data_IF_338901936649
#
_entry.id   IF_338901936649
#
_cell.length_a   1.000
_cell.length_b   1.000
_cell.length_c   1.000
_cell.angle_alpha   90.00
_cell.angle_beta   90.00
_cell.angle_gamma   90.00
#
_symmetry.space_group_name_H-M   'P 1'
#
loop_
_entity.id
_entity.type
_entity.pdbx_description
1 polymer ?
#
# COMPACT_ATOMS: atom_id res chain seq x y z
N UNK A 1 -43.08 41.82 8.30
CA UNK A 1 -42.78 40.85 9.33
C UNK A 1 -42.35 39.56 8.33
N UNK A 2 -40.80 40.11 8.84
CA UNK A 2 -40.00 38.92 9.44
C UNK A 2 -41.08 37.49 9.96
N UNK A 3 -40.07 36.71 9.47
CA UNK A 3 -40.27 35.46 10.63
C UNK A 3 -39.52 34.18 9.39
N UNK A 4 -38.83 33.77 9.76
CA UNK A 4 -38.28 32.42 9.86
C UNK A 4 -36.70 32.15 9.71
N UNK A 5 -36.34 32.37 10.88
CA UNK A 5 -35.52 31.69 11.87
C UNK A 5 -34.27 30.58 11.31
N UNK A 6 -33.21 31.33 11.95
CA UNK A 6 -32.03 31.51 11.91
C UNK A 6 -32.14 29.75 12.35
N UNK A 7 -31.85 28.73 11.88
CA UNK A 7 -31.25 27.09 12.28
C UNK A 7 -30.49 26.76 11.17
N UNK A 8 -28.96 27.03 11.76
CA UNK A 8 -27.87 26.14 10.77
C UNK A 8 -26.66 27.02 11.64
N UNK A 9 -25.91 26.69 12.93
CA UNK A 9 -24.58 26.75 13.09
C UNK A 9 -24.66 25.35 13.72
N UNK A 10 -24.80 23.68 13.14
CA UNK A 10 -23.96 22.62 13.98
C UNK A 10 -23.32 21.75 13.55
N UNK A 11 -22.75 22.38 12.00
CA UNK A 11 -22.59 21.49 11.28
C UNK A 11 -21.03 21.33 10.69
N UNK A 12 -19.96 22.70 11.49
CA UNK A 12 -18.76 22.09 11.35
C UNK A 12 -17.76 22.29 12.20
N UNK A 13 -18.00 21.48 13.56
CA UNK A 13 -17.27 20.35 13.90
C UNK A 13 -17.31 19.32 13.59
N UNK A 14 -16.28 19.31 12.20
CA UNK A 14 -16.24 17.94 11.74
C UNK A 14 -14.54 17.95 12.69
N UNK A 15 -13.87 16.86 13.67
CA UNK A 15 -13.12 16.58 14.45
C UNK A 15 -11.66 16.75 13.62
N UNK A 16 -11.29 18.03 13.30
CA UNK A 16 -9.55 17.53 12.59
C UNK A 16 -8.99 16.08 13.33
N UNK A 17 -9.03 15.35 13.59
CA UNK A 17 -8.78 14.14 14.02
C UNK A 17 -8.64 12.89 13.52
N UNK A 18 -8.85 12.52 12.58
CA UNK A 18 -8.64 11.70 11.12
C UNK A 18 -7.81 11.65 10.61
N UNK A 19 -6.55 11.76 11.05
CA UNK A 19 -5.26 11.51 11.09
C UNK A 19 -5.01 10.03 10.10
N UNK A 20 -4.80 9.96 9.20
CA UNK A 20 -4.78 8.29 8.70
C UNK A 20 -3.85 7.42 9.42
N UNK A 21 -4.60 6.46 9.59
CA UNK A 21 -4.19 5.43 10.78
C UNK A 21 -2.53 5.27 9.79
N UNK A 22 -1.54 4.91 10.99
CA UNK A 22 -0.16 4.57 9.64
C UNK A 22 -0.34 3.08 9.57
N UNK A 23 0.05 2.60 8.08
CA UNK A 23 -0.35 1.41 7.77
C UNK A 23 0.27 0.44 8.95
N UNK A 24 -0.71 -0.84 9.08
CA UNK A 24 0.01 -2.06 10.39
C UNK A 24 1.09 -2.93 9.18
N UNK A 25 1.54 -3.16 9.92
CA UNK A 25 2.53 -4.65 9.41
C UNK A 25 1.62 -5.42 8.70
N UNK A 26 0.59 -6.15 9.32
CA UNK A 26 -0.72 -7.19 8.21
C UNK A 26 -1.22 -5.56 6.95
N UNK A 27 -1.38 -4.66 7.15
CA UNK A 27 -1.89 -3.74 5.91
C UNK A 27 -0.81 -3.78 5.09
N UNK A 28 0.58 -4.16 5.38
CA UNK A 28 1.80 -4.16 4.38
C UNK A 28 2.04 -5.64 3.88
N UNK A 29 1.65 -6.64 4.70
CA UNK A 29 1.57 -7.52 3.94
C UNK A 29 0.28 -8.18 3.07
N UNK A 30 -0.65 -7.82 3.23
CA UNK A 30 -2.07 -7.49 2.20
C UNK A 30 -1.25 -7.00 0.98
N UNK A 31 -1.15 -5.88 1.17
CA UNK A 31 -0.51 -5.09 -0.67
C UNK A 31 0.73 -5.58 -1.24
N UNK A 32 1.38 -6.59 -0.29
CA UNK A 32 2.25 -7.63 -1.12
C UNK A 32 1.87 -8.76 -1.42
N UNK A 33 1.22 -9.16 -0.57
CA UNK A 33 0.55 -10.75 -1.15
C UNK A 33 -0.63 -10.15 -2.29
N UNK A 34 -1.04 -9.01 -2.48
CA UNK A 34 -2.01 -8.27 -3.68
C UNK A 34 -0.67 -8.05 -4.66
N UNK A 35 0.51 -7.49 -4.80
CA UNK A 35 1.19 -7.68 -5.83
C UNK A 35 1.75 -9.08 -6.03
N UNK A 36 1.74 -9.76 -5.55
CA UNK A 36 2.54 -11.26 -6.08
C UNK A 36 1.33 -11.90 -6.76
N UNK A 37 -0.08 -11.68 -6.42
CA UNK A 37 -1.27 -12.65 -6.78
C UNK A 37 -1.12 -11.45 -8.12
N UNK A 38 -1.13 -10.16 -8.03
CA UNK A 38 -1.55 -9.01 -9.54
C UNK A 38 -0.59 -9.73 -10.71
N UNK A 39 0.94 -9.79 -10.35
CA UNK A 39 1.88 -10.36 -11.07
C UNK A 39 1.28 -11.50 -11.75
N UNK A 40 1.41 -12.19 -10.71
CA UNK A 40 1.54 -13.78 -10.94
C UNK A 40 0.36 -14.55 -11.88
N UNK A 41 -0.94 -13.75 -12.21
CA UNK A 41 -1.91 -14.19 -12.87
C UNK A 41 -2.27 -13.45 -13.58
N UNK A 42 -1.50 -12.31 -13.62
CA UNK A 42 -2.01 -11.19 -14.78
C UNK A 42 -0.75 -10.34 -15.56
N UNK A 43 0.18 -11.11 -15.35
CA UNK A 43 1.80 -10.23 -15.70
C UNK A 43 1.81 -10.96 -17.39
N UNK A 44 1.50 -10.33 -18.49
CA UNK A 44 1.30 -11.05 -19.97
C UNK A 44 2.80 -11.51 -20.45
N UNK A 45 3.52 -11.27 -19.47
CA UNK A 45 4.88 -11.94 -20.47
C UNK A 45 5.55 -12.78 -18.78
N UNK A 46 4.41 -13.22 -18.02
CA UNK A 46 5.16 -13.70 -16.92
C UNK A 46 6.06 -15.84 -17.08
N UNK A 47 5.62 -16.09 -18.22
CA UNK A 47 6.89 -17.09 -18.54
C UNK A 47 8.84 -16.73 -19.10
N UNK A 48 8.59 -14.78 -19.34
CA UNK A 48 9.46 -14.59 -19.00
C UNK A 48 10.46 -13.85 -17.86
N UNK A 49 9.38 -14.45 -17.09
CA UNK A 49 9.89 -13.63 -15.46
C UNK A 49 11.20 -15.23 -15.20
N UNK A 50 12.68 -14.19 -14.82
CA UNK A 50 13.33 -15.24 -14.86
C UNK A 50 14.10 -15.20 -12.94
N UNK A 51 13.01 -14.18 -12.07
CA UNK A 51 13.65 -14.19 -10.96
C UNK A 51 12.52 -14.96 -10.42
N UNK A 52 12.88 -15.54 -8.78
CA UNK A 52 12.18 -16.65 -8.09
C UNK A 52 10.98 -15.22 -7.57
N UNK A 53 9.77 -15.05 -8.07
CA UNK A 53 8.58 -14.42 -7.39
C UNK A 53 8.56 -14.54 -5.84
N UNK A 54 8.38 -15.84 -5.86
CA UNK A 54 8.09 -16.40 -4.59
C UNK A 54 8.72 -16.06 -2.89
N UNK A 55 9.96 -16.30 -3.52
CA UNK A 55 11.06 -15.70 -2.38
C UNK A 55 11.49 -14.43 -2.57
N UNK A 56 11.05 -13.70 -3.36
CA UNK A 56 10.47 -12.35 -3.25
C UNK A 56 9.89 -11.78 -2.55
N UNK A 57 8.75 -12.39 -2.12
CA UNK A 57 7.58 -12.43 -1.67
C UNK A 57 7.94 -13.01 -0.31
N UNK A 58 8.39 -13.55 0.05
CA UNK A 58 8.74 -14.09 1.12
C UNK A 58 9.69 -13.17 1.84
N UNK A 59 10.88 -12.59 1.22
CA UNK A 59 11.72 -11.84 1.75
C UNK A 59 10.66 -10.37 2.03
N UNK A 60 10.07 -10.09 1.65
CA UNK A 60 9.37 -8.82 1.25
C UNK A 60 8.33 -8.84 1.99
N UNK A 61 7.42 -9.79 2.68
CA UNK A 61 6.87 -10.49 3.45
C UNK A 61 7.74 -10.22 5.32
N UNK A 62 8.95 -10.83 5.36
CA UNK A 62 9.70 -10.78 6.25
C UNK A 62 9.79 -9.08 6.80
N UNK A 63 10.36 -8.66 5.56
CA UNK A 63 10.81 -7.08 5.67
C UNK A 63 9.39 -6.02 6.52
N UNK A 64 8.28 -6.52 6.18
CA UNK A 64 7.59 -5.87 6.90
C UNK A 64 7.14 -5.93 8.47
N UNK A 65 7.46 -6.90 8.87
CA UNK A 65 7.63 -6.87 9.88
C UNK A 65 9.11 -7.01 10.73
N UNK A 66 10.07 -6.09 10.04
CA UNK A 66 11.51 -5.90 10.94
C UNK A 66 10.81 -4.70 12.54
N UNK A 67 12.32 -4.93 12.87
CA UNK A 67 12.35 -4.09 13.89
C UNK A 67 13.59 -3.31 13.97
N UNK A 68 13.39 -2.08 13.74
CA UNK A 68 12.76 -1.08 13.64
C UNK A 68 11.61 -1.07 12.59
N UNK A 69 10.19 -0.64 12.73
CA UNK A 69 9.27 -0.73 11.44
C UNK A 69 10.00 -0.38 10.26
N UNK A 70 9.83 -1.00 8.87
CA UNK A 70 10.23 0.24 7.86
C UNK A 70 9.18 1.33 7.66
N UNK A 71 9.53 2.62 7.17
CA UNK A 71 9.24 4.19 6.60
C UNK A 71 8.13 3.54 5.37
N UNK A 72 7.26 4.35 5.64
CA UNK A 72 6.90 4.41 4.39
C UNK A 72 7.45 4.74 2.95
N UNK A 73 8.29 5.46 3.23
CA UNK A 73 9.38 5.08 1.62
C UNK A 73 10.46 3.95 1.82
N UNK A 74 10.86 3.11 3.00
CA UNK A 74 11.22 2.26 3.02
C UNK A 74 10.38 0.89 1.97
N UNK A 75 9.70 1.48 2.34
CA UNK A 75 8.18 0.21 2.08
C UNK A 75 8.07 0.40 0.62
N UNK A 76 7.73 1.94 0.49
CA UNK A 76 8.28 2.05 -1.00
C UNK A 76 8.95 1.56 -2.10
N UNK A 77 10.20 1.77 -1.83
CA UNK A 77 11.37 1.57 -2.68
C UNK A 77 11.41 -0.24 -2.68
N UNK A 78 10.93 -0.70 -1.67
CA UNK A 78 10.90 -2.45 -1.47
C UNK A 78 9.97 -3.02 -2.16
N UNK A 79 8.76 -2.39 -2.59
CA UNK A 79 7.85 -2.60 -3.55
C UNK A 79 8.27 -2.45 -4.83
N UNK A 80 9.15 -0.83 -5.14
CA UNK A 80 9.44 -0.99 -6.64
C UNK A 80 10.66 -1.65 -6.72
N UNK A 81 11.32 -1.69 -6.00
CA UNK A 81 12.72 -2.80 -6.31
C UNK A 81 12.26 -4.41 -6.68
N UNK A 82 11.24 -5.03 -5.77
CA UNK A 82 10.51 -6.21 -6.12
C UNK A 82 9.89 -6.35 -7.64
N UNK A 83 9.41 -4.73 -8.08
CA UNK A 83 8.21 -5.02 -9.38
C UNK A 83 8.95 -4.49 -10.51
N UNK A 84 10.40 -4.46 -10.03
CA UNK A 84 11.61 -4.50 -11.27
C UNK A 84 12.05 -6.03 -11.88
N UNK A 85 11.67 -6.70 -10.63
CA UNK A 85 12.39 -8.31 -11.25
C UNK A 85 11.04 -8.59 -12.49
N UNK A 86 10.09 -7.98 -12.83
CA UNK A 86 9.52 -8.52 -13.84
C UNK A 86 10.08 -7.80 -14.96
N UNK A 87 11.28 -7.11 -14.96
CA UNK A 87 12.02 -6.86 -16.44
C UNK A 87 11.27 -6.40 -17.46
N UNK A 88 9.94 -5.63 -17.00
CA UNK A 88 9.08 -5.03 -17.76
C UNK A 88 9.54 -3.59 -18.83
N UNK A 89 10.81 -2.65 -18.07
CA UNK A 89 11.24 -1.80 -18.45
C UNK A 89 10.79 -0.41 -18.09
N UNK A 90 9.60 -0.58 -17.13
CA UNK A 90 9.02 0.67 -16.84
C UNK A 90 9.89 1.14 -15.21
N UNK A 91 10.94 1.00 -15.15
CA UNK A 91 11.80 1.47 -13.79
C UNK A 91 12.16 3.24 -14.45
#
# INVERSE_FOLDING_TARGET
>A
MLWLSAWFPALLAVPLAAQPARPTPADRQLVVAGLWAAARYNYAYWDAVRANWDSAFAATVTFTGERPAPTDPQFYYRLRRWAALLNDGQM
#
